data_IF_061178160182
#
_entry.id   IF_061178160182
#
_cell.length_a   1.000
_cell.length_b   1.000
_cell.length_c   1.000
_cell.angle_alpha   90.00
_cell.angle_beta   90.00
_cell.angle_gamma   90.00
#
_symmetry.space_group_name_H-M   'P 1'
#
loop_
_entity.id
_entity.type
_entity.pdbx_description
1 polymer ?
#
# COMPACT_ATOMS: atom_id res chain seq x y z
N UNK A 1 -24.70 70.74 38.78
CA UNK A 1 -24.64 68.99 39.01
C UNK A 1 -25.02 68.56 37.88
N UNK A 2 -24.45 67.50 36.57
CA UNK A 2 -24.09 66.76 35.58
C UNK A 2 -24.42 65.41 36.15
N UNK A 3 -25.38 64.74 36.28
CA UNK A 3 -25.54 63.51 36.05
C UNK A 3 -25.67 63.04 34.81
N UNK A 4 -24.16 62.49 34.26
CA UNK A 4 -23.67 61.43 33.27
C UNK A 4 -24.34 59.78 33.69
N UNK A 5 -25.23 58.80 32.76
CA UNK A 5 -25.82 57.87 32.38
C UNK A 5 -24.85 57.60 31.26
N UNK A 6 -24.04 56.09 32.05
CA UNK A 6 -23.47 55.31 30.91
C UNK A 6 -24.44 54.46 30.88
N UNK A 7 -24.77 54.20 29.51
CA UNK A 7 -25.18 53.15 28.76
C UNK A 7 -24.55 51.99 27.97
N UNK A 8 -24.01 51.48 29.16
CA UNK A 8 -23.43 49.33 28.28
C UNK A 8 -24.18 49.32 27.61
N UNK A 9 -23.93 49.25 26.19
CA UNK A 9 -24.22 48.76 25.30
C UNK A 9 -23.24 47.14 25.61
N UNK A 10 -24.10 46.04 26.08
CA UNK A 10 -23.98 44.59 25.87
C UNK A 10 -23.64 44.33 24.54
N UNK A 11 -22.49 44.11 23.82
CA UNK A 11 -22.39 43.75 22.52
C UNK A 11 -22.59 42.08 22.83
N UNK A 12 -23.68 41.10 22.55
CA UNK A 12 -23.79 40.10 22.60
C UNK A 12 -22.99 39.46 20.92
N UNK A 13 -21.37 38.81 21.11
CA UNK A 13 -21.03 37.92 20.22
C UNK A 13 -21.51 37.38 19.97
N UNK A 14 -22.85 36.69 18.61
CA UNK A 14 -23.04 35.70 19.06
C UNK A 14 -21.92 35.18 17.82
N UNK A 15 -20.99 34.24 18.14
CA UNK A 15 -20.14 33.21 17.98
C UNK A 15 -21.42 32.10 17.17
N UNK A 16 -21.33 32.96 15.99
CA UNK A 16 -21.59 31.62 14.88
C UNK A 16 -20.29 31.11 14.54
N UNK A 17 -20.33 29.51 15.01
CA UNK A 17 -19.69 28.53 14.59
C UNK A 17 -19.72 28.40 13.11
N UNK A 18 -19.14 28.56 12.43
CA UNK A 18 -19.30 28.94 10.90
C UNK A 18 -18.89 27.60 10.85
N UNK A 19 -19.82 26.21 10.73
CA UNK A 19 -19.22 25.12 10.11
C UNK A 19 -18.74 24.69 9.12
N UNK A 20 -17.68 25.21 8.67
CA UNK A 20 -16.85 25.46 7.71
C UNK A 20 -17.07 23.62 6.60
N UNK A 21 -17.23 23.96 5.55
CA UNK A 21 -17.35 22.53 4.44
C UNK A 21 -15.95 21.87 4.18
N UNK A 22 -16.35 20.67 4.29
CA UNK A 22 -14.80 20.22 4.54
C UNK A 22 -14.95 19.11 3.40
N UNK A 23 -13.94 18.96 2.72
CA UNK A 23 -13.78 18.22 1.41
C UNK A 23 -14.02 16.61 1.93
N UNK A 24 -15.07 15.70 1.53
CA UNK A 24 -14.98 14.30 2.07
C UNK A 24 -15.63 13.28 0.90
N UNK A 25 -15.59 12.56 1.49
CA UNK A 25 -16.68 11.17 0.64
C UNK A 25 -17.80 11.05 1.54
N UNK A 26 -18.60 10.97 1.19
CA UNK A 26 -19.85 10.66 1.89
C UNK A 26 -21.07 9.39 1.20
N UNK A 27 -21.53 8.04 2.15
CA UNK A 27 -21.87 7.06 1.36
C UNK A 27 -23.34 7.12 1.65
N UNK A 28 -24.29 6.73 1.17
CA UNK A 28 -25.34 6.58 1.54
C UNK A 28 -25.53 5.44 1.95
N UNK A 29 -27.02 5.13 2.36
CA UNK A 29 -27.55 3.96 2.68
C UNK A 29 -27.80 2.94 1.54
N UNK A 30 -28.31 3.70 0.34
CA UNK A 30 -28.81 3.10 -0.73
C UNK A 30 -27.40 2.59 -1.76
N UNK A 31 -26.53 2.88 -0.77
CA UNK A 31 -24.97 2.65 -1.82
C UNK A 31 -24.52 3.90 -3.01
N UNK A 32 -24.81 4.71 -3.29
CA UNK A 32 -24.56 5.87 -3.46
C UNK A 32 -23.25 6.13 -2.97
N UNK A 33 -21.99 6.16 -3.43
CA UNK A 33 -20.55 7.45 -3.20
C UNK A 33 -20.70 8.67 -3.73
N UNK A 34 -20.54 9.50 -2.96
CA UNK A 34 -20.37 11.26 -3.81
C UNK A 34 -18.79 11.86 -2.97
N UNK A 35 -18.01 12.51 -3.61
CA UNK A 35 -16.93 12.97 -3.23
C UNK A 35 -17.02 14.76 -3.31
N UNK A 36 -17.43 15.12 -2.29
CA UNK A 36 -17.41 16.85 -2.94
C UNK A 36 -16.72 17.67 -1.17
N UNK A 37 -17.80 18.95 -1.35
CA UNK A 37 -17.44 19.87 0.25
C UNK A 37 -18.63 19.33 0.58
N UNK A 38 -18.66 18.46 1.87
CA UNK A 38 -19.66 18.20 2.66
C UNK A 38 -19.62 19.16 4.15
N UNK A 39 -20.57 19.73 4.31
CA UNK A 39 -21.19 20.51 5.20
C UNK A 39 -22.34 19.70 6.12
N UNK A 40 -22.82 19.87 7.39
CA UNK A 40 -23.44 19.25 8.11
C UNK A 40 -24.63 20.66 8.23
N UNK A 41 -26.09 20.49 8.67
CA UNK A 41 -26.56 21.56 8.76
C UNK A 41 -26.40 21.72 10.31
N UNK A 42 -26.56 23.15 10.66
CA UNK A 42 -26.55 23.36 12.00
C UNK A 42 -27.53 22.54 13.28
N UNK A 43 -29.03 21.98 12.77
CA UNK A 43 -29.52 21.10 13.15
C UNK A 43 -29.49 19.56 13.46
N UNK A 44 -27.81 19.28 12.34
CA UNK A 44 -27.71 18.10 12.34
C UNK A 44 -28.18 17.08 11.32
N UNK A 45 -29.57 17.71 10.78
CA UNK A 45 -30.41 16.29 10.54
C UNK A 45 -30.39 16.13 8.73
N UNK A 46 -29.88 17.25 8.26
CA UNK A 46 -29.24 17.61 6.93
C UNK A 46 -27.54 17.56 6.61
N UNK A 47 -27.23 17.17 5.36
CA UNK A 47 -25.94 17.02 4.67
C UNK A 47 -25.95 17.35 3.26
N UNK A 48 -24.75 18.70 3.57
CA UNK A 48 -25.16 19.27 2.23
C UNK A 48 -24.29 18.51 1.18
N UNK A 49 -23.63 18.33 0.50
CA UNK A 49 -22.90 17.56 -0.86
C UNK A 49 -22.79 18.89 -1.96
N UNK A 50 -21.50 19.53 -1.78
CA UNK A 50 -21.58 20.12 -2.97
C UNK A 50 -20.46 20.04 -4.09
N UNK A 51 -20.39 19.29 -5.37
CA UNK A 51 -19.87 18.57 -6.10
C UNK A 51 -20.21 19.63 -7.53
N UNK A 52 -19.02 19.85 -8.08
CA UNK A 52 -18.71 20.74 -9.33
C UNK A 52 -19.86 21.97 -9.57
N UNK A 53 -19.92 22.49 -8.12
CA UNK A 53 -20.55 23.87 -8.40
C UNK A 53 -22.11 23.66 -7.80
N UNK A 54 -22.43 22.29 -7.80
CA UNK A 54 -23.87 22.26 -7.38
C UNK A 54 -23.72 21.63 -6.02
N UNK A 55 -24.98 21.95 -5.34
CA UNK A 55 -25.07 21.07 -3.98
C UNK A 55 -26.34 20.10 -3.56
N UNK A 56 -26.03 19.20 -3.73
CA UNK A 56 -27.07 18.26 -3.07
C UNK A 56 -27.34 18.35 -1.50
N UNK A 57 -28.76 18.44 -1.42
CA UNK A 57 -28.72 17.97 0.00
C UNK A 57 -29.92 16.82 0.51
N UNK A 58 -28.79 16.42 1.16
CA UNK A 58 -29.52 14.43 1.69
C UNK A 58 -30.08 14.68 3.57
N UNK A 59 -30.64 13.86 3.61
CA UNK A 59 -31.52 13.55 4.98
C UNK A 59 -30.29 12.83 5.61
N UNK A 60 -29.63 13.40 7.67
CA UNK A 60 -28.51 12.76 8.10
C UNK A 60 -29.05 10.80 7.85
N UNK A 61 -30.32 10.53 7.62
CA UNK A 61 -30.91 9.49 8.06
C UNK A 61 -30.24 8.37 6.58
N UNK A 62 -30.68 8.87 5.71
CA UNK A 62 -30.10 8.66 4.20
C UNK A 62 -28.43 8.27 4.22
N UNK A 63 -27.50 9.19 5.00
CA UNK A 63 -26.09 8.81 5.15
C UNK A 63 -25.74 7.86 5.86
N UNK A 64 -25.07 6.81 5.34
CA UNK A 64 -24.07 5.78 6.13
C UNK A 64 -23.16 5.81 6.59
N UNK A 65 -21.93 6.71 6.00
CA UNK A 65 -20.85 7.46 6.13
C UNK A 65 -20.21 8.13 5.88
N UNK A 66 -20.02 8.98 6.19
CA UNK A 66 -18.86 10.46 5.91
C UNK A 66 -17.36 10.28 6.81
N UNK A 67 -16.53 9.97 5.31
CA UNK A 67 -15.32 9.97 5.60
C UNK A 67 -14.60 11.46 5.11
N UNK A 68 -13.72 11.83 5.94
CA UNK A 68 -12.89 13.69 5.58
C UNK A 68 -11.54 12.83 5.61
N UNK A 69 -10.96 12.74 4.16
CA UNK A 69 -9.73 12.62 4.02
C UNK A 69 -8.69 13.98 4.46
N UNK A 70 -8.24 13.66 5.34
CA UNK A 70 -7.60 14.93 6.66
C UNK A 70 -7.49 15.00 7.64
N UNK A 71 -8.72 13.82 8.37
CA UNK A 71 -8.78 13.14 10.15
C UNK A 71 -7.59 12.22 10.06
N UNK A 72 -6.88 12.22 9.65
CA UNK A 72 -5.62 11.69 9.79
C UNK A 72 -5.12 11.16 11.41
N UNK A 73 -5.12 12.07 11.85
CA UNK A 73 -4.89 12.28 13.50
C UNK A 73 -5.98 11.72 13.90
N UNK A 74 -7.54 11.59 14.00
CA UNK A 74 -8.60 11.74 14.47
C UNK A 74 -8.60 9.68 14.20
N UNK A 75 -8.39 9.74 13.26
CA UNK A 75 -8.66 7.62 12.38
C UNK A 75 -7.23 6.89 13.10
N UNK A 76 -6.06 7.46 13.47
CA UNK A 76 -4.67 6.90 13.91
C UNK A 76 -5.33 6.48 15.54
N UNK A 77 -5.46 8.13 15.98
CA UNK A 77 -6.28 7.92 17.73
C UNK A 77 -7.22 6.73 17.92
N UNK A 78 -7.94 7.11 16.83
CA UNK A 78 -9.23 5.70 17.09
C UNK A 78 -8.60 4.08 16.79
N UNK A 79 -7.91 3.64 15.53
CA UNK A 79 -6.78 2.63 15.55
C UNK A 79 -6.20 2.45 16.39
N UNK A 80 -5.61 3.14 17.03
CA UNK A 80 -4.42 3.00 18.40
C UNK A 80 -4.97 2.29 18.93
N UNK A 81 -6.69 3.18 19.88
CA UNK A 81 -6.83 2.49 20.91
C UNK A 81 -7.71 1.52 20.87
N UNK A 82 -7.94 1.07 19.96
CA UNK A 82 -8.18 -0.84 19.67
C UNK A 82 -7.79 -1.39 19.80
N UNK A 83 -6.43 -1.09 19.23
CA UNK A 83 -5.41 -2.07 20.14
C UNK A 83 -5.38 -2.65 21.31
N UNK A 84 -4.80 -3.85 21.86
CA UNK A 84 -4.10 -4.08 22.98
C UNK A 84 -3.42 -3.28 23.32
N UNK A 85 -3.15 -3.05 24.89
CA UNK A 85 -1.85 -2.24 25.14
C UNK A 85 -0.54 -3.06 24.38
N UNK A 86 -0.17 -4.10 24.77
CA UNK A 86 1.07 -4.83 24.15
C UNK A 86 0.96 -5.36 22.68
N UNK A 87 0.06 -4.77 21.61
CA UNK A 87 -0.06 -5.44 20.73
C UNK A 87 1.39 -4.50 19.75
N UNK A 88 2.16 -5.56 19.74
CA UNK A 88 3.45 -4.98 18.85
C UNK A 88 2.84 -4.82 17.68
N UNK A 89 2.31 -6.35 16.93
CA UNK A 89 2.23 -6.44 15.40
C UNK A 89 1.05 -5.17 15.00
N UNK A 90 -0.23 -5.25 15.38
CA UNK A 90 -1.20 -3.98 15.13
C UNK A 90 -0.76 -2.73 15.05
N UNK A 91 0.27 -2.38 16.23
CA UNK A 91 1.30 -1.07 15.59
C UNK A 91 2.17 -0.23 14.88
N UNK A 92 2.62 -1.93 13.83
CA UNK A 92 3.41 -2.24 13.39
C UNK A 92 2.60 -2.08 11.88
N UNK A 93 1.45 -2.37 12.37
CA UNK A 93 0.18 -2.47 10.97
C UNK A 93 -0.24 -0.92 10.96
N UNK A 94 -0.61 -0.69 11.75
CA UNK A 94 -0.92 0.82 12.18
C UNK A 94 0.34 2.07 11.25
N UNK A 95 1.51 1.71 11.98
CA UNK A 95 2.52 2.52 11.27
C UNK A 95 2.63 2.13 9.77
N UNK A 96 2.45 1.47 8.88
CA UNK A 96 2.89 1.03 7.72
C UNK A 96 1.47 1.73 6.75
N UNK A 97 0.21 1.48 7.74
CA UNK A 97 -0.89 2.07 6.85
C UNK A 97 -0.55 3.48 7.10
N UNK A 98 -0.48 4.43 7.74
CA UNK A 98 0.27 5.86 8.11
C UNK A 98 0.81 6.10 7.36
N UNK A 99 2.54 5.56 6.84
CA UNK A 99 3.24 5.37 6.00
C UNK A 99 2.60 5.28 4.49
N UNK A 100 2.28 4.32 4.40
CA UNK A 100 1.71 4.54 2.99
C UNK A 100 0.41 5.30 2.67
N UNK A 101 -0.52 6.21 3.74
CA UNK A 101 -0.86 7.50 3.66
C UNK A 101 -0.33 8.72 3.42
N UNK A 102 1.41 8.62 3.71
CA UNK A 102 2.22 9.53 3.79
C UNK A 102 2.09 10.37 4.59
N UNK A 103 1.69 9.73 6.02
CA UNK A 103 1.56 10.67 7.31
C UNK A 103 2.77 10.01 8.34
N UNK A 104 3.52 10.85 7.99
CA UNK A 104 5.02 10.02 8.45
C UNK A 104 5.48 10.55 10.05
N UNK A 105 4.32 11.31 10.59
CA UNK A 105 4.72 11.97 12.06
C UNK A 105 3.48 10.87 12.51
N UNK A 106 2.66 9.99 12.11
CA UNK A 106 1.61 9.02 12.84
C UNK A 106 2.37 7.69 12.40
N UNK A 107 2.80 7.39 11.32
CA UNK A 107 3.67 6.23 11.19
C UNK A 107 5.10 6.08 12.24
N UNK A 108 5.66 7.00 12.20
CA UNK A 108 6.64 7.16 13.19
C UNK A 108 6.29 7.07 14.86
N UNK A 109 5.08 7.44 15.13
CA UNK A 109 4.17 7.55 16.39
C UNK A 109 4.63 6.29 16.75
N UNK A 110 3.28 5.13 16.10
CA UNK A 110 3.26 3.62 16.01
C UNK A 110 4.37 3.08 15.84
N UNK A 111 5.32 3.03 15.07
CA UNK A 111 6.80 2.18 15.01
C UNK A 111 7.58 2.20 16.42
N UNK A 112 7.21 3.77 17.22
CA UNK A 112 7.61 3.55 17.92
C UNK A 112 7.14 2.86 19.72
N UNK A 113 5.96 3.26 19.00
CA UNK A 113 5.33 2.18 20.48
C UNK A 113 5.55 1.01 20.15
N UNK A 114 5.71 0.65 19.04
CA UNK A 114 6.01 -0.79 18.96
C UNK A 114 7.34 -1.38 19.13
N UNK A 115 8.40 -0.41 19.05
CA UNK A 115 9.85 -0.37 19.42
C UNK A 115 9.79 -0.68 20.88
N UNK A 116 8.84 0.57 21.67
CA UNK A 116 8.72 0.52 23.22
C UNK A 116 8.32 -0.69 23.61
N UNK A 117 7.58 -1.18 22.99
CA UNK A 117 6.91 -3.17 23.72
C UNK A 117 7.86 -4.14 23.40
N UNK A 118 8.43 -4.02 22.09
CA UNK A 118 9.74 -5.16 22.01
C UNK A 118 10.90 -4.05 21.33
N UNK A 119 11.75 -3.65 22.28
CA UNK A 119 13.05 -2.97 21.79
C UNK A 119 13.72 -4.44 21.24
N UNK A 120 14.02 -5.20 21.25
CA UNK A 120 14.28 -6.08 19.70
C UNK A 120 13.77 -6.76 18.42
N UNK A 121 12.55 -5.94 18.34
CA UNK A 121 11.83 -5.85 17.23
C UNK A 121 12.71 -5.15 16.09
N UNK A 122 12.98 -6.45 15.10
CA UNK A 122 14.25 -5.77 14.23
C UNK A 122 13.39 -5.05 13.05
N UNK A 123 12.08 -5.22 12.99
CA UNK A 123 11.06 -4.90 11.62
C UNK A 123 10.25 -3.43 12.24
N UNK A 124 10.58 -3.00 13.85
CA UNK A 124 9.87 -1.52 13.95
C UNK A 124 11.08 -0.63 13.56
N UNK A 125 12.93 -1.14 14.14
CA UNK A 125 13.83 -0.06 14.00
C UNK A 125 14.03 -0.06 12.30
N UNK A 126 13.50 -1.02 11.22
CA UNK A 126 13.39 -1.00 10.06
C UNK A 126 12.37 0.37 9.07
N UNK A 127 10.89 -0.03 9.91
CA UNK A 127 10.27 1.13 9.89
C UNK A 127 10.70 2.35 10.26
N UNK A 128 10.99 2.69 10.88
CA UNK A 128 11.65 3.75 11.70
C UNK A 128 12.86 4.49 10.63
N UNK A 129 14.05 3.43 10.07
CA UNK A 129 14.62 3.98 9.48
C UNK A 129 13.90 4.69 7.73
N UNK A 130 12.66 3.45 7.47
CA UNK A 130 12.66 3.63 6.34
C UNK A 130 11.35 5.34 6.44
N UNK A 131 10.55 5.33 7.30
CA UNK A 131 10.15 6.67 7.20
C UNK A 131 10.44 7.68 7.25
N UNK A 132 12.03 7.71 7.91
CA UNK A 132 12.92 8.75 7.72
C UNK A 132 13.48 9.12 6.64
N UNK A 133 14.02 7.99 5.70
CA UNK A 133 14.02 7.89 4.28
C UNK A 133 12.84 8.42 3.66
N UNK A 134 11.79 8.35 3.94
CA UNK A 134 10.80 8.68 2.55
C UNK A 134 10.52 10.51 2.70
N UNK A 135 10.63 10.38 4.30
CA UNK A 135 9.96 11.68 4.94
C UNK A 135 11.40 13.13 4.34
N UNK A 136 12.51 12.29 4.00
CA UNK A 136 13.57 13.03 3.81
C UNK A 136 13.46 13.16 2.11
N UNK A 137 13.10 12.60 1.40
CA UNK A 137 12.76 11.97 0.18
C UNK A 137 11.60 13.39 -0.43
N UNK A 138 10.70 13.32 0.32
CA UNK A 138 9.17 14.42 0.36
C UNK A 138 9.37 15.80 0.43
N UNK A 139 10.44 15.83 1.58
CA UNK A 139 11.15 17.33 2.25
C UNK A 139 11.97 17.71 0.82
N UNK A 140 12.54 16.92 0.19
CA UNK A 140 13.72 17.75 -0.95
C UNK A 140 12.95 18.48 -2.12
N UNK A 141 13.13 19.57 -2.18
CA UNK A 141 12.35 20.62 -2.68
C UNK A 141 12.80 20.26 -4.85
N UNK A 142 11.83 20.19 -5.56
CA UNK A 142 11.82 19.70 -6.54
C UNK A 142 12.91 20.86 -7.26
N UNK A 143 13.17 21.48 -6.71
CA UNK A 143 14.54 22.99 -7.61
C UNK A 143 15.87 22.77 -7.33
N UNK A 144 16.38 21.35 -6.65
CA UNK A 144 17.63 21.29 -6.70
C UNK A 144 18.31 20.35 -8.07
N UNK A 145 17.12 20.02 -8.98
CA UNK A 145 17.13 19.47 -10.20
C UNK A 145 17.51 20.55 -11.34
N UNK A 146 17.77 21.61 -11.01
CA UNK A 146 17.47 22.76 -11.85
C UNK A 146 18.69 23.31 -12.27
N UNK A 147 19.98 23.03 -11.47
CA UNK A 147 21.10 24.05 -11.53
C UNK A 147 22.56 23.13 -11.83
N UNK A 148 22.40 22.75 -12.99
CA UNK A 148 23.84 22.73 -13.43
C UNK A 148 24.13 20.80 -13.88
N UNK A 149 23.45 20.44 -14.76
CA UNK A 149 23.51 19.46 -15.92
C UNK A 149 22.44 19.86 -17.17
N UNK A 150 22.76 19.87 -18.41
CA UNK A 150 21.61 20.09 -19.35
C UNK A 150 21.55 18.32 -19.41
N UNK A 151 20.86 17.80 -17.91
CA UNK A 151 20.14 16.57 -18.27
C UNK A 151 19.40 16.74 -19.79
N UNK A 152 19.91 15.99 -20.71
CA UNK A 152 18.82 16.01 -21.71
C UNK A 152 17.10 15.21 -21.16
N UNK A 153 16.20 15.81 -21.28
CA UNK A 153 14.86 15.34 -21.13
C UNK A 153 14.91 14.20 -20.79
N UNK A 154 14.48 13.83 -19.71
CA UNK A 154 14.46 11.97 -18.89
C UNK A 154 13.59 11.38 -19.98
N UNK A 155 14.72 11.18 -21.45
CA UNK A 155 13.85 10.18 -22.30
C UNK A 155 13.48 9.26 -21.89
N UNK A 156 12.10 9.20 -21.76
CA UNK A 156 11.93 7.92 -21.68
C UNK A 156 12.18 6.70 -21.02
N UNK A 157 11.50 6.65 -19.69
CA UNK A 157 11.59 5.94 -18.97
C UNK A 157 10.59 4.42 -20.03
N UNK A 158 11.38 3.77 -19.17
CA UNK A 158 11.48 2.47 -20.36
C UNK A 158 10.01 2.11 -20.79
N UNK A 159 9.68 2.11 -22.45
CA UNK A 159 8.65 1.73 -22.70
C UNK A 159 7.62 0.86 -22.13
N UNK A 160 8.03 0.31 -21.06
CA UNK A 160 7.52 -0.77 -20.85
C UNK A 160 5.92 -0.24 -19.45
N UNK A 161 4.44 -0.65 -20.57
CA UNK A 161 3.69 -0.10 -19.65
C UNK A 161 3.27 -0.40 -18.51
N UNK A 162 3.04 0.73 -17.37
CA UNK A 162 2.25 0.15 -15.92
C UNK A 162 1.24 -0.96 -16.23
N UNK A 163 0.69 -1.49 -14.79
CA UNK A 163 -0.12 -1.89 -14.68
C UNK A 163 -1.45 -1.24 -14.65
N UNK A 164 -2.59 -1.64 -14.83
CA UNK A 164 -3.66 -1.08 -14.60
C UNK A 164 -4.48 -0.89 -13.32
N UNK A 165 -5.37 -0.08 -13.02
CA UNK A 165 -5.70 0.06 -11.65
C UNK A 165 -6.76 -1.83 -11.12
N UNK A 166 -7.31 -2.50 -12.68
CA UNK A 166 -7.51 -3.22 -12.68
C UNK A 166 -6.74 -4.49 -12.46
N UNK A 167 -5.65 -4.13 -12.97
CA UNK A 167 -4.65 -5.33 -12.82
C UNK A 167 -4.06 -5.13 -11.07
N UNK A 168 -3.82 -4.09 -10.65
CA UNK A 168 -4.03 -3.91 -8.77
C UNK A 168 -4.92 -4.43 -8.20
N UNK A 169 -6.34 -4.04 -8.50
CA UNK A 169 -7.44 -4.93 -7.95
C UNK A 169 -7.23 -6.63 -8.08
N UNK A 170 -6.99 -7.22 -8.84
CA UNK A 170 -6.70 -8.18 -9.28
C UNK A 170 -5.23 -9.43 -8.09
N UNK A 171 -4.49 -7.92 -8.38
CA UNK A 171 -3.49 -8.97 -7.30
C UNK A 171 -3.44 -8.43 -5.79
N UNK A 172 -4.39 -7.70 -5.60
CA UNK A 172 -4.65 -7.08 -3.93
C UNK A 172 -5.66 -8.50 -3.76
N UNK A 173 -6.67 -8.97 -4.27
CA UNK A 173 -7.61 -9.47 -4.40
C UNK A 173 -6.55 -11.25 -4.52
N UNK A 174 -5.94 -11.80 -4.76
CA UNK A 174 -5.01 -13.01 -5.11
C UNK A 174 -3.87 -13.26 -3.91
N UNK A 175 -3.72 -11.96 -3.45
CA UNK A 175 -3.10 -11.68 -2.01
C UNK A 175 -3.69 -11.55 -0.74
N UNK A 176 -5.05 -11.68 -1.37
CA UNK A 176 -5.67 -11.31 0.19
C UNK A 176 -6.18 -12.40 1.19
N UNK A 177 -4.96 -12.16 2.07
CA UNK A 177 -5.45 -13.44 3.34
C UNK A 177 -6.51 -13.57 4.17
N UNK A 178 -6.79 -14.23 5.42
CA UNK A 178 -7.85 -14.09 6.52
C UNK A 178 -7.85 -13.25 7.28
N UNK A 179 -6.40 -12.81 7.59
CA UNK A 179 -5.94 -12.31 8.95
C UNK A 179 -5.05 -10.66 8.66
N UNK A 180 -5.59 -10.39 6.81
CA UNK A 180 -5.67 -8.90 6.45
C UNK A 180 -6.89 -8.43 6.89
N UNK A 181 -6.44 -6.64 7.16
CA UNK A 181 -7.44 -5.25 7.70
C UNK A 181 -7.42 -5.07 6.58
N UNK A 182 -8.16 -5.28 5.73
CA UNK A 182 -8.61 -4.16 4.18
C UNK A 182 -9.76 -3.37 4.26
N UNK A 183 -9.59 -2.45 3.18
CA UNK A 183 -11.18 -1.77 2.94
C UNK A 183 -11.59 -2.76 1.41
N UNK A 184 -12.62 -3.08 1.80
CA UNK A 184 -12.98 -3.92 0.25
C UNK A 184 -14.57 -2.91 -0.17
N UNK A 185 -14.88 -2.82 -1.33
CA UNK A 185 -16.06 -1.93 -1.99
C UNK A 185 -16.48 -3.30 -2.85
N UNK A 186 -17.60 -3.58 -2.69
CA UNK A 186 -18.55 -4.16 -3.62
C UNK A 186 -19.38 -3.96 -4.62
N UNK A 187 -19.51 -3.91 -5.59
CA UNK A 187 -19.86 -3.77 -6.98
C UNK A 187 -20.81 -4.23 -7.27
N UNK A 188 -22.03 -4.17 -7.82
CA UNK A 188 -23.02 -4.53 -8.87
C UNK A 188 -23.97 -5.72 -8.03
N UNK A 189 -24.13 -5.57 -6.89
CA UNK A 189 -24.81 -6.21 -5.99
C UNK A 189 -23.97 -7.55 -5.82
N UNK A 190 -22.26 -7.58 -6.04
CA UNK A 190 -21.76 -8.73 -5.65
C UNK A 190 -22.50 -10.01 -4.54
N UNK A 191 -22.43 -9.25 -3.25
CA UNK A 191 -22.69 -9.77 -2.03
C UNK A 191 -24.72 -10.63 -2.61
N UNK A 192 -25.22 -9.60 -2.97
CA UNK A 192 -26.39 -10.80 -3.24
C UNK A 192 -26.52 -11.94 -4.34
N UNK A 193 -25.32 -11.07 -5.48
CA UNK A 193 -25.38 -12.54 -6.13
C UNK A 193 -24.74 -13.56 -5.77
N UNK A 194 -23.68 -13.67 -4.90
CA UNK A 194 -23.12 -14.92 -4.10
C UNK A 194 -23.95 -15.38 -2.98
N UNK A 195 -25.04 -14.41 -2.65
CA UNK A 195 -25.89 -15.54 -1.42
C UNK A 195 -27.34 -16.00 -2.32
N UNK A 196 -27.43 -15.59 -3.40
CA UNK A 196 -28.06 -16.09 -4.44
C UNK A 196 -27.61 -17.40 -5.18
N UNK A 197 -26.25 -17.99 -4.84
CA UNK A 197 -25.81 -19.33 -5.95
C UNK A 197 -25.74 -20.17 -4.79
N UNK A 198 -26.38 -19.84 -3.28
CA UNK A 198 -26.50 -21.02 -2.28
C UNK A 198 -25.39 -20.43 -1.01
N UNK A 199 -25.05 -19.33 -0.94
CA UNK A 199 -24.21 -19.33 0.65
C UNK A 199 -25.15 -18.94 1.77
N UNK A 200 -24.79 -19.26 2.88
CA UNK A 200 -25.44 -18.90 4.21
C UNK A 200 -25.23 -17.43 4.31
N UNK A 201 -26.31 -16.52 3.73
CA UNK A 201 -26.76 -15.42 4.50
C UNK A 201 -26.53 -15.00 5.90
N UNK A 202 -27.20 -16.09 6.95
CA UNK A 202 -27.02 -15.63 8.40
C UNK A 202 -25.28 -15.44 8.76
N UNK A 203 -23.79 -16.89 8.31
CA UNK A 203 -23.19 -16.72 8.51
C UNK A 203 -22.02 -15.73 7.95
N UNK A 204 -22.70 -15.57 6.25
CA UNK A 204 -22.13 -14.79 5.76
C UNK A 204 -22.08 -13.09 6.31
N UNK A 205 -23.18 -13.06 6.70
CA UNK A 205 -23.74 -11.07 7.03
C UNK A 205 -22.71 -10.63 8.50
N UNK A 206 -22.34 -12.20 9.36
CA UNK A 206 -22.12 -12.14 10.28
C UNK A 206 -20.07 -11.98 10.21
N UNK A 207 -19.51 -12.02 8.99
CA UNK A 207 -18.35 -11.78 9.23
C UNK A 207 -18.21 -10.57 8.66
N UNK A 208 -16.36 -10.49 8.71
CA UNK A 208 -15.97 -9.43 7.99
C UNK A 208 -15.72 -9.24 7.29
N UNK A 209 -15.96 -7.65 6.60
CA UNK A 209 -15.70 -7.47 4.74
C UNK A 209 -14.74 -8.30 4.26
N UNK A 210 -13.22 -8.32 5.06
CA UNK A 210 -12.45 -9.35 4.77
C UNK A 210 -12.62 -10.69 3.93
N UNK A 211 -13.48 -10.74 4.98
CA UNK A 211 -13.92 -13.10 4.76
C UNK A 211 -15.23 -12.78 3.86
N UNK A 212 -15.56 -11.72 3.85
CA UNK A 212 -16.80 -11.45 2.90
C UNK A 212 -16.35 -11.77 1.44
N UNK A 213 -15.40 -10.87 1.56
CA UNK A 213 -14.22 -11.00 0.40
C UNK A 213 -13.53 -11.81 0.10
N UNK A 214 -13.04 -12.69 0.51
CA UNK A 214 -12.09 -13.91 0.66
C UNK A 214 -13.93 -15.28 0.19
N UNK A 215 -14.91 -15.05 0.76
CA UNK A 215 -15.37 -15.99 0.35
C UNK A 215 -16.23 -15.98 -1.08
N UNK A 216 -16.40 -14.73 -1.36
CA UNK A 216 -16.93 -14.38 -2.76
C UNK A 216 -15.45 -15.02 -3.84
N UNK A 217 -14.42 -14.34 -3.27
CA UNK A 217 -13.14 -14.82 -4.23
C UNK A 217 -13.15 -16.44 -4.25
N UNK A 218 -13.13 -16.96 -3.58
CA UNK A 218 -12.78 -18.28 -3.32
C UNK A 218 -14.43 -19.17 -3.49
N UNK A 219 -15.10 -18.66 -3.99
CA UNK A 219 -16.31 -18.97 -4.63
C UNK A 219 -15.66 -19.91 -5.81
N UNK A 220 -14.80 -19.29 -6.94
CA UNK A 220 -13.99 -19.80 -8.26
C UNK A 220 -15.18 -18.92 -8.98
N UNK A 221 -16.10 -18.26 -8.99
CA UNK A 221 -16.58 -17.71 -10.15
C UNK A 221 -16.05 -16.14 -10.03
N UNK A 222 -15.52 -15.91 -11.34
CA UNK A 222 -14.77 -14.42 -11.78
C UNK A 222 -15.46 -13.64 -12.32
N UNK A 223 -16.62 -13.82 -12.53
CA UNK A 223 -17.82 -12.57 -12.64
C UNK A 223 -17.94 -12.10 -11.42
N UNK A 224 -18.41 -12.72 -10.12
CA UNK A 224 -18.42 -12.48 -9.05
C UNK A 224 -16.94 -11.72 -8.45
N UNK A 225 -15.81 -12.54 -8.48
CA UNK A 225 -14.34 -12.40 -7.94
C UNK A 225 -13.79 -10.42 -8.71
N UNK A 226 -14.35 -10.16 -9.68
CA UNK A 226 -13.87 -9.08 -10.73
C UNK A 226 -14.55 -7.90 -9.71
N UNK A 227 -15.80 -7.94 -9.23
CA UNK A 227 -16.96 -7.05 -8.74
C UNK A 227 -17.03 -6.84 -7.57
N UNK A 228 -15.89 -7.80 -6.74
CA UNK A 228 -14.59 -7.37 -5.46
C UNK A 228 -13.84 -6.38 -5.64
N UNK A 229 -13.66 -5.06 -5.10
CA UNK A 229 -12.41 -4.72 -5.20
C UNK A 229 -12.21 -4.16 -3.71
N UNK A 230 -10.80 -5.11 -3.31
CA UNK A 230 -9.56 -4.73 -2.46
C UNK A 230 -8.98 -3.41 -2.43
N UNK A 231 -9.67 -2.31 -2.01
CA UNK A 231 -9.32 -0.40 -2.14
C UNK A 231 -7.62 -0.23 -1.26
N UNK A 232 -7.74 -1.24 -0.41
CA UNK A 232 -6.19 -0.90 0.55
C UNK A 232 -5.26 -2.13 0.05
N UNK A 233 -4.08 -1.95 0.86
CA UNK A 233 -2.96 -3.12 0.42
C UNK A 233 -3.45 -3.86 1.73
N UNK A 234 -3.47 -5.51 0.96
CA UNK A 234 -2.99 -6.32 1.90
C UNK A 234 -1.81 -6.83 2.28
N UNK A 235 -1.18 -7.36 3.46
CA UNK A 235 -0.55 -7.05 4.39
C UNK A 235 1.27 -7.16 3.46
N UNK A 236 1.23 -8.33 2.53
CA UNK A 236 2.08 -9.01 1.56
C UNK A 236 2.73 -7.78 0.89
N UNK A 237 1.67 -7.16 0.36
CA UNK A 237 1.67 -5.98 -0.71
C UNK A 237 1.97 -4.17 0.00
N UNK A 238 1.24 -4.48 0.79
CA UNK A 238 1.90 -3.42 2.39
C UNK A 238 3.39 -3.45 2.61
N UNK A 239 3.94 -4.14 3.11
CA UNK A 239 4.88 -5.05 3.28
C UNK A 239 6.26 -4.94 2.15
N UNK A 240 5.48 -5.46 0.63
CA UNK A 240 6.55 -4.80 -0.04
C UNK A 240 6.74 -3.97 -0.17
N UNK A 241 5.81 -2.84 -0.53
CA UNK A 241 6.27 -1.11 -0.75
C UNK A 241 7.03 -0.57 0.51
N UNK A 242 6.51 -1.30 1.40
CA UNK A 242 6.98 -0.21 2.83
C UNK A 242 8.73 -0.80 3.52
N UNK A 243 8.88 -1.77 3.25
CA UNK A 243 9.89 -2.55 3.78
C UNK A 243 10.68 -3.39 2.26
N UNK A 244 10.22 -3.67 1.22
CA UNK A 244 11.20 -4.19 0.87
C UNK A 244 11.28 -3.52 -0.78
N UNK A 245 10.60 -2.54 -1.23
CA UNK A 245 10.60 -2.39 -2.10
C UNK A 245 11.98 -1.02 -2.53
N UNK A 246 11.99 -0.36 -1.71
CA UNK A 246 13.05 0.52 -1.10
C UNK A 246 14.51 -0.05 -1.21
N UNK A 247 14.45 -1.20 -0.93
CA UNK A 247 15.62 -1.99 -0.38
C UNK A 247 16.25 -2.31 -2.12
N UNK A 248 15.66 -3.32 -2.53
CA UNK A 248 15.07 -3.69 -4.07
C UNK A 248 16.00 -2.69 -5.35
N UNK A 249 15.17 -1.58 -4.99
CA UNK A 249 15.48 -0.53 -6.01
C UNK A 249 16.85 -0.01 -6.21
N UNK A 250 17.42 0.59 -5.19
CA UNK A 250 18.61 0.86 -4.86
C UNK A 250 20.10 -0.29 -4.83
N UNK A 251 19.51 -1.72 -5.18
CA UNK A 251 20.46 -2.45 -5.28
C UNK A 251 19.77 -3.01 -6.79
N UNK A 252 19.56 -2.61 -7.58
CA UNK A 252 18.72 -3.73 -8.26
C UNK A 252 18.66 -2.57 -9.41
N UNK A 253 17.98 -1.59 -9.59
CA UNK A 253 17.25 -0.57 -10.42
C UNK A 253 18.52 0.59 -10.76
N UNK A 254 19.08 0.40 -10.52
CA UNK A 254 20.30 1.38 -10.82
C UNK A 254 20.01 1.78 -12.38
N UNK A 255 20.80 3.11 -12.64
CA UNK A 255 20.87 3.50 -14.16
C UNK A 255 21.94 2.31 -14.90
N UNK A 256 21.58 1.40 -16.18
CA UNK A 256 22.76 0.65 -16.93
C UNK A 256 22.61 -0.77 -16.04
N UNK A 257 21.60 -1.56 -14.83
CA UNK A 257 21.91 -2.12 -14.44
C UNK A 257 19.96 -2.86 -14.96
N UNK A 258 19.43 -2.71 -14.16
CA UNK A 258 17.70 -3.29 -14.58
C UNK A 258 16.86 -2.20 -14.78
N UNK A 259 17.41 -1.03 -14.94
CA UNK A 259 16.33 0.29 -15.08
C UNK A 259 16.99 0.77 -16.49
N UNK A 260 16.14 1.33 -17.13
CA UNK A 260 16.34 2.23 -18.38
C UNK A 260 16.91 1.40 -19.56
N UNK A 261 17.64 2.44 -20.53
CA UNK A 261 17.48 1.47 -21.77
C UNK A 261 18.86 0.55 -21.34
N UNK A 262 19.19 -0.59 -21.79
CA UNK A 262 20.21 -1.30 -21.89
C UNK A 262 20.11 -2.36 -20.28
N UNK A 263 18.44 -1.79 -19.57
CA UNK A 263 18.60 -2.94 -18.84
C UNK A 263 18.03 -4.37 -19.31
N UNK A 264 18.79 -5.43 -18.93
CA UNK A 264 18.83 -6.80 -19.52
C UNK A 264 17.44 -7.50 -19.20
N UNK A 265 17.29 -8.67 -19.01
CA UNK A 265 15.96 -9.33 -18.94
C UNK A 265 14.79 -9.26 -17.86
N UNK A 266 15.89 -8.48 -17.01
CA UNK A 266 14.82 -7.96 -15.74
C UNK A 266 14.65 -6.19 -15.59
N UNK A 267 13.35 -5.74 -16.36
CA UNK A 267 13.47 -4.04 -15.82
C UNK A 267 12.56 -3.65 -15.19
N UNK A 268 13.26 -2.88 -14.07
CA UNK A 268 12.34 -2.63 -12.90
C UNK A 268 12.66 -1.30 -13.36
N UNK A 269 11.30 -0.28 -12.51
CA UNK A 269 10.73 1.31 -12.35
C UNK A 269 11.52 1.87 -11.39
N UNK A 270 12.42 2.58 -11.61
CA UNK A 270 13.36 3.08 -10.22
C UNK A 270 12.06 3.93 -9.24
N UNK A 271 11.82 4.61 -10.06
CA UNK A 271 10.59 5.78 -9.34
C UNK A 271 9.29 5.07 -9.09
N UNK A 272 9.05 4.16 -8.17
CA UNK A 272 7.98 3.35 -7.67
C UNK A 272 7.37 3.90 -6.46
N UNK A 273 7.27 4.83 -6.40
CA UNK A 273 6.05 5.56 -5.34
C UNK A 273 4.67 5.59 -5.31
N UNK A 274 4.51 5.68 -6.49
CA UNK A 274 3.04 5.83 -6.90
C UNK A 274 2.69 4.37 -7.00
N UNK A 275 1.22 3.54 -6.88
CA UNK A 275 1.10 2.82 -6.85
C UNK A 275 1.14 1.89 -8.14
N UNK A 276 0.86 2.44 -9.08
CA UNK A 276 0.81 1.44 -10.54
C UNK A 276 2.19 1.62 -10.71
N UNK A 277 3.35 2.24 -10.84
CA UNK A 277 5.04 1.46 -10.68
C UNK A 277 5.27 1.03 -9.94
N UNK A 278 4.68 0.77 -8.14
CA UNK A 278 4.89 -0.20 -7.68
C UNK A 278 4.40 -1.34 -7.75
N UNK A 279 3.36 -1.76 -7.94
CA UNK A 279 2.51 -2.78 -8.36
C UNK A 279 3.29 -3.40 -9.39
N UNK A 280 3.77 -2.69 -10.43
CA UNK A 280 4.55 -2.61 -11.41
C UNK A 280 5.25 -4.07 -11.11
N UNK A 281 6.36 -3.24 -10.68
CA UNK A 281 7.52 -3.59 -9.66
C UNK A 281 7.55 -5.31 -9.20
N UNK A 282 6.20 -4.80 -8.65
CA UNK A 282 6.02 -6.51 -7.38
C UNK A 282 5.46 -7.83 -8.73
N UNK A 283 4.71 -6.92 -9.78
CA UNK A 283 4.10 -8.04 -10.50
C UNK A 283 5.68 -8.84 -11.27
N UNK A 284 6.02 -7.77 -11.93
CA UNK A 284 7.67 -8.56 -12.09
C UNK A 284 8.39 -9.42 -11.68
N UNK A 285 8.66 -8.80 -10.61
CA UNK A 285 9.33 -10.04 -9.29
C UNK A 285 8.63 -10.99 -9.05
N UNK A 286 7.65 -11.03 -9.23
CA UNK A 286 6.59 -12.27 -8.68
C UNK A 286 6.96 -13.50 -10.33
N UNK A 287 6.93 -13.05 -11.40
CA UNK A 287 6.74 -13.11 -12.69
C UNK A 287 8.05 -14.18 -13.00
N UNK A 288 9.33 -12.72 -13.03
CA UNK A 288 11.00 -13.35 -13.24
C UNK A 288 11.21 -13.96 -12.20
N UNK A 289 12.06 -14.89 -13.57
CA UNK A 289 12.76 -15.90 -12.90
C UNK A 289 13.86 -16.19 -13.94
N UNK A 290 15.04 -17.42 -13.52
CA UNK A 290 16.06 -17.67 -14.44
C UNK A 290 16.28 -18.46 -14.74
N UNK A 291 16.49 -19.54 -15.51
CA UNK A 291 17.35 -21.09 -16.12
C UNK A 291 18.59 -20.42 -15.89
N UNK A 292 19.01 -22.05 -14.98
CA UNK A 292 20.48 -22.20 -14.68
C UNK A 292 20.84 -23.32 -15.50
N UNK A 293 21.60 -23.30 -16.17
CA UNK A 293 22.43 -24.31 -16.85
C UNK A 293 24.13 -24.10 -16.77
N UNK A 294 23.97 -25.65 -16.44
CA UNK A 294 25.25 -26.47 -16.64
C UNK A 294 26.32 -26.05 -15.12
N UNK A 295 26.89 -26.78 -14.53
CA UNK A 295 27.80 -26.16 -13.61
C UNK A 295 27.19 -26.02 -11.73
N UNK A 296 26.22 -25.17 -12.20
CA UNK A 296 25.50 -24.72 -10.30
C UNK A 296 24.32 -25.86 -10.23
N UNK A 297 24.12 -26.99 -10.63
CA UNK A 297 22.75 -27.84 -10.69
C UNK A 297 23.66 -29.34 -10.47
N UNK A 298 22.94 -30.07 -9.17
CA UNK A 298 23.88 -31.58 -8.97
C UNK A 298 22.40 -31.94 -9.89
N UNK A 299 22.45 -32.17 -11.06
CA UNK A 299 21.66 -32.98 -11.76
C UNK A 299 21.97 -32.56 -13.57
N UNK A 300 21.36 -33.65 -14.51
CA UNK A 300 21.55 -33.22 -16.21
C UNK A 300 20.69 -32.32 -16.96
N UNK A 301 20.12 -31.72 -16.07
CA UNK A 301 19.07 -30.50 -16.54
C UNK A 301 19.12 -28.86 -16.21
N UNK A 302 18.70 -27.94 -16.79
CA UNK A 302 18.38 -26.70 -16.64
C UNK A 302 17.19 -26.65 -15.81
N UNK A 303 17.65 -25.36 -14.24
CA UNK A 303 16.47 -25.79 -13.13
C UNK A 303 16.14 -24.07 -13.51
N UNK A 304 14.86 -23.86 -13.57
CA UNK A 304 14.55 -22.68 -13.25
C UNK A 304 14.44 -22.76 -12.02
N UNK A 305 15.32 -21.34 -11.21
CA UNK A 305 15.27 -20.24 -10.21
C UNK A 305 13.88 -19.31 -10.21
N UNK A 306 13.12 -19.27 -9.66
CA UNK A 306 11.92 -17.43 -9.57
C UNK A 306 12.31 -16.70 -8.61
N UNK A 307 12.25 -15.54 -9.10
CA UNK A 307 13.03 -14.10 -8.34
C UNK A 307 12.68 -14.04 -6.97
N UNK A 308 11.33 -14.66 -6.58
CA UNK A 308 10.40 -14.99 -5.56
C UNK A 308 10.09 -16.09 -5.29
N UNK A 309 11.06 -16.90 -4.38
CA UNK A 309 10.66 -18.47 -4.22
C UNK A 309 9.83 -18.52 -3.16
N UNK A 310 8.56 -18.71 -3.08
CA UNK A 310 7.78 -18.33 -1.83
C UNK A 310 7.65 -20.08 -0.82
N UNK A 311 8.48 -21.12 -1.44
CA UNK A 311 8.63 -22.29 -0.63
C UNK A 311 10.21 -22.69 -0.02
N UNK A 312 11.06 -21.59 -0.77
CA UNK A 312 11.79 -21.77 0.04
C UNK A 312 13.05 -20.18 0.02
N UNK A 313 12.17 -19.08 0.72
CA UNK A 313 12.17 -17.69 0.86
C UNK A 313 14.40 -17.32 0.45
N UNK A 314 14.66 -17.72 0.89
CA UNK A 314 16.34 -18.22 0.97
C UNK A 314 16.75 -18.44 0.09
N UNK A 315 16.24 -19.04 -0.97
CA UNK A 315 16.69 -19.31 -1.85
C UNK A 315 15.98 -18.48 -3.30
N UNK A 316 15.12 -17.86 -3.51
CA UNK A 316 15.13 -16.71 -3.85
C UNK A 316 15.91 -15.91 -4.53
N UNK A 317 15.91 -15.60 -5.87
CA UNK A 317 17.43 -15.01 -6.77
C UNK A 317 17.36 -13.46 -6.03
N UNK A 318 16.19 -12.57 -5.73
CA UNK A 318 16.20 -11.72 -5.40
C UNK A 318 16.96 -11.69 -3.92
N UNK A 319 17.22 -12.36 -2.98
CA UNK A 319 18.02 -12.35 -1.95
C UNK A 319 19.13 -12.93 -2.38
N UNK A 320 19.29 -14.07 -3.19
CA UNK A 320 21.18 -14.57 -3.23
C UNK A 320 21.25 -13.40 -4.41
N UNK A 321 20.83 -12.70 -5.45
CA UNK A 321 21.63 -12.04 -6.43
C UNK A 321 22.20 -10.90 -5.39
N UNK A 322 21.36 -10.47 -4.46
CA UNK A 322 21.41 -9.49 -3.35
C UNK A 322 23.04 -9.68 -2.72
N UNK A 323 23.83 -11.03 -2.94
CA UNK A 323 24.56 -11.30 -1.19
C UNK A 323 25.99 -11.07 -2.29
N UNK A 324 27.28 -11.04 -1.35
CA UNK A 324 28.56 -11.05 -1.77
C UNK A 324 28.50 -12.30 -2.86
N UNK A 325 29.29 -12.26 -4.01
CA UNK A 325 29.28 -13.87 -4.56
C UNK A 325 29.74 -15.00 -3.97
N UNK A 326 30.85 -14.57 -3.07
CA UNK A 326 31.47 -16.14 -2.60
C UNK A 326 30.47 -16.02 -1.17
N UNK A 327 29.23 -15.71 -0.76
CA UNK A 327 28.09 -15.95 0.18
C UNK A 327 26.94 -16.51 -0.91
N UNK A 328 26.63 -16.32 -1.74
CA UNK A 328 25.62 -16.61 -2.40
C UNK A 328 25.90 -17.71 -3.02
N UNK A 329 25.00 -18.90 -2.35
CA UNK A 329 24.64 -19.98 -3.10
C UNK A 329 24.10 -20.17 -5.16
N UNK A 330 23.69 -18.88 -5.36
CA UNK A 330 23.68 -18.58 -6.45
C UNK A 330 23.94 -17.04 -6.92
N UNK A 331 25.28 -17.52 -7.26
CA UNK A 331 25.46 -15.74 -7.33
C UNK A 331 24.96 -14.95 -8.73
N UNK A 332 24.84 -13.46 -8.35
CA UNK A 332 24.67 -12.60 -9.33
C UNK A 332 25.60 -12.81 -10.98
N UNK A 333 24.84 -12.94 -11.72
CA UNK A 333 26.02 -12.92 -13.02
C UNK A 333 27.00 -11.77 -13.01
N UNK A 334 28.06 -11.96 -13.65
CA UNK A 334 29.22 -10.71 -13.87
C UNK A 334 28.47 -9.90 -14.35
N UNK A 335 28.74 -8.53 -13.74
CA UNK A 335 28.19 -7.58 -14.02
C UNK A 335 28.97 -6.19 -13.95
N UNK A 336 29.48 -5.09 -14.28
CA UNK A 336 30.03 -4.12 -14.36
C UNK A 336 29.90 -3.05 -13.85
N UNK A 337 29.96 -2.95 -12.73
CA UNK A 337 29.50 -2.00 -11.47
C UNK A 337 28.42 -2.50 -10.45
N UNK A 338 28.73 -4.18 -10.55
CA UNK A 338 27.86 -4.63 -9.05
C UNK A 338 28.18 -4.34 -8.14
N UNK A 339 27.59 -4.28 -6.79
CA UNK A 339 27.61 -3.88 -5.75
C UNK A 339 26.86 -4.90 -4.86
N UNK A 340 26.98 -5.56 -4.08
CA UNK A 340 25.85 -6.31 -3.21
C UNK A 340 25.27 -5.08 -2.52
N UNK A 341 23.77 -5.65 -2.51
CA UNK A 341 22.49 -4.83 -1.80
C UNK A 341 22.95 -5.55 -0.35
N UNK A 342 23.60 -6.48 0.03
CA UNK A 342 23.42 -7.04 1.85
C UNK A 342 24.80 -7.50 1.90
N UNK A 343 24.82 -7.53 3.28
CA UNK A 343 26.50 -7.33 3.37
C UNK A 343 26.77 -8.91 3.60
N UNK A 344 25.57 -10.11 4.01
CA UNK A 344 25.75 -11.05 4.40
C UNK A 344 23.85 -12.07 4.89
N UNK A 345 24.03 -13.47 4.67
CA UNK A 345 22.73 -13.60 5.02
C UNK A 345 22.40 -13.23 6.42
N UNK A 346 23.25 -12.83 7.31
CA UNK A 346 22.64 -12.64 8.70
C UNK A 346 22.49 -10.79 8.68
N UNK A 347 22.51 -10.02 7.88
CA UNK A 347 21.88 -8.55 7.35
C UNK A 347 20.18 -8.60 7.92
N UNK A 348 20.19 -7.78 8.26
CA UNK A 348 19.07 -7.70 9.07
C UNK A 348 17.76 -6.90 7.28
N UNK A 349 18.47 -6.59 6.59
CA UNK A 349 17.44 -6.28 5.18
C UNK A 349 17.27 -7.68 4.55
N UNK A 350 18.49 -8.72 4.41
CA UNK A 350 17.88 -10.05 4.06
C UNK A 350 17.22 -10.48 4.62
N UNK A 351 17.09 -10.53 5.81
CA UNK A 351 16.33 -11.58 6.88
C UNK A 351 15.07 -10.79 6.70
N UNK A 352 14.44 -9.44 7.12
CA UNK A 352 13.16 -8.88 6.54
C UNK A 352 12.45 -9.28 5.59
N UNK A 353 13.34 -8.93 4.43
CA UNK A 353 12.68 -9.72 2.81
C UNK A 353 12.46 -10.92 2.75
N UNK A 354 13.53 -12.15 3.11
CA UNK A 354 13.13 -13.04 3.69
C UNK A 354 11.56 -13.39 4.52
N UNK A 355 11.47 -12.86 5.47
CA UNK A 355 10.22 -13.19 6.25
C UNK A 355 9.12 -12.34 5.38
N UNK A 356 9.54 -11.45 4.85
CA UNK A 356 8.41 -10.82 4.38
C UNK A 356 8.27 -12.04 3.04
N UNK A 357 8.73 -12.54 2.14
CA UNK A 357 8.38 -14.05 1.23
C UNK A 357 8.25 -15.15 2.15
N UNK A 358 8.45 -15.09 3.39
CA UNK A 358 7.65 -16.81 4.10
C UNK A 358 6.45 -15.96 4.41
N UNK A 359 5.70 -15.07 4.60
CA UNK A 359 4.50 -14.68 4.84
C UNK A 359 3.32 -14.51 3.14
N UNK A 360 4.05 -14.56 2.12
CA UNK A 360 3.37 -14.80 1.05
C UNK A 360 2.13 -16.30 1.66
N UNK A 361 1.23 -16.26 0.27
CA UNK A 361 0.68 -17.93 0.05
C UNK A 361 1.97 -18.18 -0.85
N UNK A 362 2.33 -19.82 -0.12
CA UNK A 362 3.32 -20.70 -0.85
C UNK A 362 3.16 -20.94 -2.44
N UNK A 363 2.13 -20.72 -3.06
CA UNK A 363 1.62 -20.83 -4.25
C UNK A 363 1.25 -19.58 -5.00
N UNK A 364 2.15 -18.91 -6.03
CA UNK A 364 1.93 -17.47 -6.72
C UNK A 364 0.48 -17.96 -7.45
N UNK A 365 -0.18 -17.37 -6.80
CA UNK A 365 -1.28 -17.44 -7.31
C UNK A 365 -1.28 -16.54 -9.13
N UNK A 366 -2.14 -16.99 -9.67
CA UNK A 366 -2.44 -16.51 -10.94
C UNK A 366 -3.57 -15.09 -11.04
N UNK A 367 -2.91 -14.11 -10.98
CA UNK A 367 -3.26 -12.68 -11.01
C UNK A 367 -3.81 -12.22 -11.97
N UNK A 368 -4.41 -13.62 -13.64
CA UNK A 368 -5.54 -13.17 -14.21
C UNK A 368 -4.73 -12.38 -15.58
N UNK A 369 -3.30 -11.46 -15.37
CA UNK A 369 -2.85 -10.03 -15.85
C UNK A 369 -2.07 -11.07 -17.09
N UNK A 370 -2.35 -10.50 -17.89
CA UNK A 370 -1.91 -10.74 -19.65
C UNK A 370 -1.15 -8.85 -20.02
N UNK A 371 0.06 -9.26 -19.21
CA UNK A 371 1.30 -8.58 -20.03
C UNK A 371 1.40 -9.00 -20.91
N UNK A 372 2.08 -7.82 -22.37
CA UNK A 372 2.60 -7.61 -23.54
C UNK A 372 4.13 -7.35 -22.90
N UNK A 373 4.86 -7.97 -22.63
CA UNK A 373 6.23 -8.20 -22.71
C UNK A 373 6.82 -7.70 -24.23
N UNK A 374 7.43 -6.68 -24.30
CA UNK A 374 7.74 -6.10 -25.58
C UNK A 374 9.38 -6.82 -25.93
#
# INVERSE_FOLDING_TARGET
MIRRWWLGALAICLLASALLARQGILSTTDGRVMQGDIQTSPDGKTINVTMYGSTLTLDRGSVASIDYPGDAAGDFQKGLGELDPNDVKGRLDLSRSELNARQYDLAAEAAKDAERLDPHNPEAAILLDTIQGERALDAKPAAASAAGAAVAPATQASSGKYLTMDDVYAIRRAELMPDDQVRVEFFNNVRKRYLGSGGDAGAFNAESETQQALDIIQSGDANLAKDVHVVSDPHVTADYRVLVQRRILAGCAAAGCHSGAGAGGLVLFPDARETLPSYTNFYILQQAGRKLTGGDTIGSGPVYRPMIDRLHAQSSLVLQFGLPRSMAGTPHPEAKGFRPTFASPEDPNFAAISRWIESMNPIVPDYGIKRIDN
#
